data_IF_897260012277
#
_entry.id   IF_897260012277
#
_cell.length_a   1.000
_cell.length_b   1.000
_cell.length_c   1.000
_cell.angle_alpha   90.00
_cell.angle_beta   90.00
_cell.angle_gamma   90.00
#
_symmetry.space_group_name_H-M   'P 1'
#
loop_
_entity.id
_entity.type
_entity.pdbx_description
1 polymer ?
#
# COMPACT_ATOMS: atom_id res chain seq x y z
N UNK A 1 -27.05 -1.74 14.25
CA UNK A 1 -26.32 -0.32 14.63
C UNK A 1 -25.15 -0.43 13.81
N UNK A 2 -24.34 1.09 14.07
CA UNK A 2 -23.39 1.19 13.78
C UNK A 2 -22.80 2.48 14.16
N UNK A 3 -21.75 2.15 14.71
CA UNK A 3 -20.89 3.40 15.53
C UNK A 3 -19.87 4.13 14.53
N UNK A 4 -19.68 5.34 14.20
CA UNK A 4 -19.80 6.33 14.00
C UNK A 4 -18.02 6.86 14.71
N UNK A 5 -17.10 6.73 14.01
CA UNK A 5 -15.70 7.15 14.27
C UNK A 5 -15.11 6.28 15.31
N UNK A 6 -14.18 6.21 16.26
CA UNK A 6 -13.66 5.55 17.14
C UNK A 6 -14.09 4.90 17.85
N UNK A 7 -13.90 3.18 18.03
CA UNK A 7 -15.22 2.00 18.57
C UNK A 7 -15.07 2.03 19.82
N UNK A 8 -14.07 2.28 20.41
CA UNK A 8 -13.54 1.66 21.74
C UNK A 8 -14.85 2.12 23.08
N UNK A 9 -15.00 3.50 23.15
CA UNK A 9 -15.92 3.93 24.41
C UNK A 9 -17.62 3.75 24.13
N UNK A 10 -17.47 4.21 22.49
CA UNK A 10 -19.27 3.78 21.99
C UNK A 10 -19.49 2.41 22.33
N UNK A 11 -18.69 1.70 22.19
CA UNK A 11 -19.04 0.42 21.97
C UNK A 11 -19.06 -1.04 23.46
N UNK A 12 -18.28 0.27 24.30
CA UNK A 12 -18.61 -0.17 25.58
C UNK A 12 -19.61 0.27 26.48
N UNK A 13 -20.26 1.43 25.67
CA UNK A 13 -21.18 2.07 26.53
C UNK A 13 -22.27 1.07 25.41
N UNK A 14 -22.59 0.76 24.68
CA UNK A 14 -23.18 0.25 23.84
C UNK A 14 -23.67 -1.10 24.40
N UNK A 15 -22.74 -1.89 24.86
CA UNK A 15 -23.31 -2.90 25.81
C UNK A 15 -23.48 -2.90 27.00
N UNK A 16 -22.83 -1.90 27.63
CA UNK A 16 -23.72 -1.41 29.00
C UNK A 16 -25.32 -0.29 29.10
N UNK A 17 -25.36 -0.34 28.27
CA UNK A 17 -26.82 0.50 27.95
C UNK A 17 -27.64 -0.37 27.64
N UNK A 18 -27.48 -1.07 26.43
CA UNK A 18 -28.47 -2.17 25.84
C UNK A 18 -29.85 -2.47 26.97
N UNK A 19 -30.83 -2.25 26.40
CA UNK A 19 -31.55 -1.79 25.10
C UNK A 19 -31.55 -0.54 24.69
N UNK A 20 -31.33 0.19 25.94
CA UNK A 20 -31.60 1.73 26.20
C UNK A 20 -30.17 2.60 25.40
N UNK A 21 -30.33 2.82 24.17
CA UNK A 21 -28.70 3.00 23.25
C UNK A 21 -29.44 4.23 22.65
N UNK A 22 -30.15 5.37 23.11
CA UNK A 22 -30.78 6.78 22.32
C UNK A 22 -29.67 7.29 23.52
N UNK A 23 -28.54 7.87 24.32
CA UNK A 23 -27.67 8.70 24.63
C UNK A 23 -26.25 7.72 24.22
N UNK A 24 -26.19 7.02 23.53
CA UNK A 24 -24.69 6.20 23.43
C UNK A 24 -24.17 7.22 22.23
N UNK A 25 -23.06 7.56 22.47
CA UNK A 25 -22.47 8.90 21.57
C UNK A 25 -22.20 8.00 20.35
N UNK A 26 -22.05 8.53 19.19
CA UNK A 26 -21.23 7.94 17.59
C UNK A 26 -22.23 7.04 17.40
N UNK A 27 -23.54 6.68 18.17
CA UNK A 27 -24.13 5.18 17.43
C UNK A 27 -25.55 5.63 16.64
N UNK A 28 -25.11 4.62 15.33
CA UNK A 28 -26.41 4.83 14.27
C UNK A 28 -27.02 3.65 14.49
N UNK A 29 -28.50 3.96 14.49
CA UNK A 29 -29.13 2.61 14.64
C UNK A 29 -30.69 2.97 14.15
N UNK A 30 -31.47 1.77 13.59
CA UNK A 30 -32.70 1.77 13.18
C UNK A 30 -33.85 1.69 14.55
N UNK A 31 -34.88 3.22 14.36
CA UNK A 31 -35.61 3.04 15.66
C UNK A 31 -37.03 2.94 14.08
N UNK A 32 -37.45 1.98 14.82
CA UNK A 32 -39.00 1.89 13.77
C UNK A 32 -38.77 1.85 12.79
N UNK A 33 -39.09 3.14 11.26
CA UNK A 33 -39.09 3.10 10.61
C UNK A 33 -37.68 4.17 10.12
N UNK A 34 -37.45 4.94 10.93
CA UNK A 34 -36.51 6.14 10.96
C UNK A 34 -34.98 5.70 11.17
N UNK A 35 -34.36 5.89 10.82
CA UNK A 35 -32.17 5.90 10.97
C UNK A 35 -32.21 7.10 11.92
N UNK A 36 -31.89 6.95 13.52
CA UNK A 36 -31.20 7.80 13.84
C UNK A 36 -30.56 7.78 15.01
N UNK A 37 -29.35 8.99 14.46
CA UNK A 37 -27.74 9.10 14.75
C UNK A 37 -28.08 10.36 15.83
N UNK A 38 -26.97 9.30 16.77
CA UNK A 38 -26.26 9.97 18.42
C UNK A 38 -25.48 11.16 17.96
N UNK A 39 -25.26 11.99 18.97
CA UNK A 39 -24.40 12.83 19.01
C UNK A 39 -22.41 12.42 18.56
N UNK A 40 -21.89 12.65 17.93
CA UNK A 40 -21.02 12.78 17.56
C UNK A 40 -19.93 11.91 19.14
N UNK A 41 -19.09 10.67 18.78
CA UNK A 41 -18.55 10.35 20.16
C UNK A 41 -17.33 11.40 20.16
N UNK A 42 -16.81 11.34 21.29
CA UNK A 42 -15.33 11.91 21.56
C UNK A 42 -13.73 11.47 21.30
N UNK A 43 -13.06 11.69 20.76
CA UNK A 43 -12.23 11.31 20.29
C UNK A 43 -11.47 10.24 21.53
N UNK A 44 -10.83 9.22 21.53
CA UNK A 44 -10.45 7.93 22.31
C UNK A 44 -9.19 9.04 22.62
N UNK A 45 -9.20 8.21 24.30
CA UNK A 45 -7.88 9.06 24.92
C UNK A 45 -6.72 8.05 24.94
N UNK A 46 -6.29 7.84 23.98
CA UNK A 46 -4.94 6.48 23.43
C UNK A 46 -4.38 6.12 25.06
N UNK A 47 -4.04 7.17 25.46
CA UNK A 47 -3.55 6.82 27.18
C UNK A 47 -4.29 5.53 27.41
N UNK A 48 -5.77 5.31 28.18
CA UNK A 48 -6.36 3.96 28.36
C UNK A 48 -5.86 2.91 27.48
N UNK A 49 -5.09 2.57 26.81
CA UNK A 49 -4.26 1.81 26.02
C UNK A 49 -3.37 1.03 27.29
N UNK A 50 -2.79 1.77 28.08
CA UNK A 50 -1.56 1.57 28.56
C UNK A 50 -1.37 -0.12 29.14
N UNK A 51 -2.97 -0.30 29.74
CA UNK A 51 -2.34 -1.77 30.30
C UNK A 51 -3.37 -2.81 29.07
N UNK A 52 -3.23 -2.71 28.11
CA UNK A 52 -4.07 -3.52 26.86
C UNK A 52 -3.23 -4.06 26.21
N UNK A 53 -3.59 -5.16 26.18
CA UNK A 53 -2.22 -6.22 25.08
C UNK A 53 -4.04 -6.81 24.29
N UNK A 54 -3.29 -6.37 22.93
CA UNK A 54 -4.32 -6.60 21.47
C UNK A 54 -4.69 -8.19 21.36
N UNK A 55 -3.60 -8.84 21.91
CA UNK A 55 -2.96 -10.43 21.88
C UNK A 55 -3.42 -11.54 23.05
N UNK A 56 -3.53 -10.64 23.82
CA UNK A 56 -4.18 -11.52 25.33
C UNK A 56 -4.24 -12.52 25.32
N UNK A 57 -5.40 -12.73 24.99
CA UNK A 57 -6.42 -14.00 24.63
C UNK A 57 -6.10 -14.87 23.39
N UNK A 58 -5.28 -14.51 22.48
CA UNK A 58 -4.61 -15.43 20.91
C UNK A 58 -4.47 -16.32 21.36
N UNK A 59 -4.50 -17.74 20.78
CA UNK A 59 -3.84 -19.18 20.71
C UNK A 59 -2.44 -18.30 20.14
N UNK A 60 -1.46 -18.60 20.67
CA UNK A 60 0.15 -18.04 20.27
C UNK A 60 0.28 -18.89 18.99
N UNK A 61 -0.27 -20.17 18.74
CA UNK A 61 0.58 -21.29 17.62
C UNK A 61 -0.23 -20.82 16.44
N UNK A 62 -1.42 -20.55 16.46
CA UNK A 62 -2.17 -19.77 15.43
C UNK A 62 -1.54 -18.43 14.86
N UNK A 63 -0.89 -17.72 15.66
CA UNK A 63 -0.21 -16.45 15.47
C UNK A 63 0.90 -16.44 14.31
N UNK A 64 1.54 -17.95 14.54
CA UNK A 64 2.96 -18.31 14.06
C UNK A 64 3.23 -18.09 12.44
N UNK A 65 2.28 -17.79 12.07
CA UNK A 65 1.92 -18.34 10.68
C UNK A 65 0.94 -17.22 9.97
N UNK A 66 0.57 -16.44 10.38
CA UNK A 66 -0.19 -14.42 10.28
C UNK A 66 0.81 -13.90 10.20
N UNK A 67 0.16 -12.59 9.09
CA UNK A 67 0.72 -10.84 9.67
C UNK A 67 0.40 -10.97 10.78
N UNK A 68 0.97 -10.14 11.65
CA UNK A 68 0.57 -9.67 12.83
C UNK A 68 0.58 -7.76 12.81
N UNK A 69 -0.23 -7.19 13.58
CA UNK A 69 -0.19 -6.19 13.23
C UNK A 69 -0.70 -5.52 14.65
N UNK A 70 0.37 -3.81 14.44
CA UNK A 70 0.73 -3.08 15.60
C UNK A 70 0.09 -1.58 15.20
N UNK A 71 -0.31 -1.05 15.78
CA UNK A 71 -0.79 0.37 15.98
C UNK A 71 0.02 1.05 16.95
N UNK A 72 1.28 2.02 16.57
CA UNK A 72 1.75 3.07 17.45
C UNK A 72 1.46 3.98 17.75
N UNK A 73 0.47 4.58 16.62
CA UNK A 73 0.16 6.13 16.61
C UNK A 73 -1.10 6.14 15.64
N UNK A 74 -1.99 6.69 15.91
CA UNK A 74 -3.82 7.15 15.03
C UNK A 74 -3.56 8.67 14.66
N UNK A 75 -3.81 8.73 13.17
CA UNK A 75 -4.04 10.13 12.85
C UNK A 75 -3.23 9.67 11.31
N UNK A 76 -3.23 11.11 10.77
CA UNK A 76 -2.23 11.39 9.54
C UNK A 76 -2.01 13.04 9.57
N UNK A 77 -1.06 13.71 9.67
CA UNK A 77 -1.08 14.73 9.32
C UNK A 77 -1.24 15.02 7.71
N UNK A 78 -1.53 14.31 7.21
CA UNK A 78 -1.45 14.98 5.31
C UNK A 78 -2.75 15.12 5.06
N UNK A 79 -3.48 15.50 4.13
CA UNK A 79 -4.78 15.93 3.74
C UNK A 79 -5.36 15.20 2.43
N UNK A 80 -4.55 14.18 2.47
CA UNK A 80 -4.98 14.14 0.18
C UNK A 80 -6.05 13.41 0.26
N UNK A 81 -6.53 13.94 -0.70
CA UNK A 81 -7.77 13.96 -0.59
C UNK A 81 -8.94 12.41 -1.15
N UNK A 82 -7.91 11.35 -1.34
CA UNK A 82 -8.53 10.77 -1.44
C UNK A 82 -8.20 9.52 -0.72
N UNK A 83 -7.76 9.77 0.57
CA UNK A 83 -7.02 9.22 1.80
C UNK A 83 -8.31 9.24 3.18
N UNK A 84 -8.91 8.09 3.35
CA UNK A 84 -10.08 8.40 4.61
C UNK A 84 -8.92 9.10 5.64
N UNK A 85 -7.74 8.62 6.01
CA UNK A 85 -7.02 8.92 6.89
C UNK A 85 -7.25 10.42 7.42
N UNK A 86 -7.21 10.86 6.34
CA UNK A 86 -7.02 12.83 5.76
C UNK A 86 -7.73 13.28 6.66
N UNK A 87 -9.00 12.11 7.07
CA UNK A 87 -10.53 12.98 8.09
C UNK A 87 -10.35 13.10 9.49
N UNK A 88 -9.19 12.17 10.00
CA UNK A 88 -8.17 12.34 11.32
C UNK A 88 -6.19 12.95 11.13
N UNK A 89 -6.65 14.66 11.13
CA UNK A 89 -5.57 15.02 10.77
C UNK A 89 -4.45 15.33 12.11
N UNK A 90 -4.91 14.98 13.01
CA UNK A 90 -4.17 15.26 14.87
C UNK A 90 -3.68 13.43 15.12
N UNK A 91 -2.11 13.40 14.45
CA UNK A 91 -1.44 11.87 15.01
C UNK A 91 -1.19 12.11 16.33
N UNK A 92 -1.82 11.70 17.24
CA UNK A 92 -1.82 10.70 18.62
C UNK A 92 -0.91 9.06 18.85
N UNK A 93 -0.41 9.36 19.64
CA UNK A 93 0.89 8.00 20.09
C UNK A 93 0.31 7.36 21.31
N UNK A 94 0.45 5.94 20.93
CA UNK A 94 -0.16 4.93 22.39
C UNK A 94 1.51 5.19 23.41
N UNK A 95 0.81 4.99 24.48
CA UNK A 95 1.98 4.83 25.49
C UNK A 95 3.43 4.27 25.19
N UNK A 96 4.41 4.29 25.26
CA UNK A 96 5.42 3.35 24.69
C UNK A 96 5.81 2.53 25.35
N UNK A 97 5.28 2.80 26.28
CA UNK A 97 5.58 1.00 27.51
C UNK A 97 4.67 -0.14 26.44
N UNK A 98 3.56 0.48 26.26
CA UNK A 98 1.80 -0.36 25.66
C UNK A 98 2.67 -0.60 24.33
N UNK A 99 3.28 -0.08 23.58
CA UNK A 99 4.03 -0.39 22.65
C UNK A 99 4.84 -1.36 22.38
N UNK A 100 5.98 -0.92 23.29
CA UNK A 100 7.16 -2.12 23.40
C UNK A 100 6.95 -3.24 24.13
N UNK A 101 5.80 -4.04 25.09
CA UNK A 101 5.25 -4.51 25.05
C UNK A 101 4.72 -5.44 24.30
N UNK A 102 4.06 -4.33 23.64
CA UNK A 102 3.64 -5.42 22.66
C UNK A 102 4.01 -5.63 21.29
N UNK A 103 5.19 -5.21 21.03
CA UNK A 103 5.99 -5.56 20.34
C UNK A 103 6.88 -6.65 20.29
N UNK A 104 7.33 -6.99 21.87
CA UNK A 104 8.18 -7.96 22.99
C UNK A 104 7.38 -9.43 22.52
N UNK A 105 5.73 -9.19 22.88
CA UNK A 105 4.97 -9.98 22.59
C UNK A 105 4.78 -10.73 21.19
N UNK A 106 4.71 -9.30 19.86
CA UNK A 106 4.76 -10.00 18.79
C UNK A 106 6.00 -10.59 18.26
N UNK A 107 7.18 -10.47 18.18
CA UNK A 107 8.51 -10.89 17.92
C UNK A 107 8.98 -12.07 18.43
N UNK A 108 7.98 -12.55 19.30
CA UNK A 108 8.24 -13.86 20.28
C UNK A 108 6.85 -15.09 19.26
N UNK A 109 5.97 -14.25 18.84
CA UNK A 109 5.29 -15.42 18.63
C UNK A 109 4.71 -15.58 17.14
N UNK A 110 5.08 -14.19 16.35
CA UNK A 110 5.10 -14.10 14.77
C UNK A 110 6.10 -14.22 14.18
N UNK A 111 5.95 -13.93 12.73
CA UNK A 111 7.21 -13.43 11.70
C UNK A 111 7.04 -12.24 10.67
N UNK A 112 6.28 -11.86 10.70
CA UNK A 112 5.58 -10.45 9.61
C UNK A 112 4.83 -10.07 10.58
N UNK A 113 5.39 -8.70 11.20
CA UNK A 113 4.63 -7.57 11.77
C UNK A 113 4.73 -6.27 11.01
N UNK A 114 2.95 -5.87 10.85
CA UNK A 114 2.74 -4.74 10.08
C UNK A 114 2.37 -3.90 11.20
N UNK A 115 3.07 -2.62 10.80
CA UNK A 115 2.42 -1.42 12.00
C UNK A 115 1.42 -0.81 10.71
N UNK A 116 -0.01 -0.43 11.67
CA UNK A 116 -0.75 0.20 11.48
C UNK A 116 -0.61 1.56 10.88
N UNK A 117 -0.06 2.45 11.53
CA UNK A 117 0.41 3.43 11.28
C UNK A 117 0.61 4.56 9.87
N UNK A 118 -0.49 5.43 9.35
CA UNK A 118 -0.58 6.16 8.37
C UNK A 118 0.74 6.60 7.67
N UNK A 119 1.80 7.26 8.52
CA UNK A 119 2.92 7.57 8.13
C UNK A 119 3.81 7.52 9.35
N UNK A 120 4.49 6.25 9.21
CA UNK A 120 5.47 5.95 10.65
C UNK A 120 6.44 6.60 10.87
N UNK A 121 7.51 7.59 10.13
CA UNK A 121 8.28 8.43 10.36
C UNK A 121 8.48 9.74 10.14
N UNK A 122 6.90 9.87 10.61
CA UNK A 122 6.95 11.62 11.49
C UNK A 122 7.82 12.05 12.26
N UNK A 123 7.79 11.44 13.40
CA UNK A 123 8.58 11.68 14.44
C UNK A 123 9.87 11.35 14.48
N UNK A 124 11.45 12.04 14.14
CA UNK A 124 12.47 11.55 14.22
C UNK A 124 12.80 10.29 15.14
N UNK A 125 12.98 10.80 16.43
CA UNK A 125 13.77 10.23 17.61
C UNK A 125 12.54 9.12 17.85
N UNK A 126 11.25 9.19 17.71
CA UNK A 126 10.48 8.09 17.98
C UNK A 126 10.09 6.91 17.05
N UNK A 127 10.84 7.29 15.36
CA UNK A 127 11.16 6.12 14.93
C UNK A 127 12.68 5.52 15.03
N UNK A 128 13.52 6.61 15.64
CA UNK A 128 15.69 5.72 15.73
C UNK A 128 14.67 4.65 16.76
N UNK A 129 14.15 5.50 18.15
CA UNK A 129 13.65 4.91 19.64
C UNK A 129 12.85 3.23 19.10
N UNK A 130 12.26 3.13 18.19
CA UNK A 130 11.38 1.83 17.67
C UNK A 130 12.16 1.01 17.22
N UNK A 131 13.04 1.67 16.28
CA UNK A 131 13.96 0.42 15.43
C UNK A 131 15.59 0.15 16.33
N UNK A 132 15.69 1.02 17.23
CA UNK A 132 16.67 0.29 17.76
C UNK A 132 16.26 -0.58 19.40
N UNK A 133 14.66 -0.26 19.70
CA UNK A 133 14.12 -1.88 20.23
C UNK A 133 13.90 -2.83 19.48
N UNK A 134 13.23 -2.56 18.60
CA UNK A 134 13.35 -3.71 17.54
C UNK A 134 14.75 -4.86 17.24
N UNK A 135 15.88 -3.48 17.18
CA UNK A 135 17.24 -4.37 17.10
C UNK A 135 17.67 -5.09 18.14
N UNK A 136 17.44 -4.53 19.57
CA UNK A 136 17.77 -5.49 20.60
C UNK A 136 17.40 -6.45 20.97
N UNK A 137 15.62 -7.00 19.89
CA UNK A 137 15.57 -7.80 20.51
C UNK A 137 13.90 -8.59 19.76
N UNK A 138 14.80 -8.47 18.13
CA UNK A 138 13.59 -9.24 17.40
C UNK A 138 14.41 -10.67 17.11
N UNK A 139 13.75 -11.37 16.30
CA UNK A 139 14.27 -12.53 16.89
C UNK A 139 14.35 -13.14 15.31
N UNK A 140 15.28 -14.49 14.55
CA UNK A 140 15.66 -14.74 13.51
C UNK A 140 14.06 -14.84 12.70
N UNK A 141 14.19 -14.28 11.44
CA UNK A 141 13.07 -14.70 10.88
C UNK A 141 12.00 -13.55 11.03
N UNK A 142 11.88 -12.56 11.88
CA UNK A 142 10.97 -11.52 12.03
C UNK A 142 11.45 -10.71 10.96
N UNK A 143 9.90 -9.79 10.37
CA UNK A 143 10.31 -9.19 9.24
C UNK A 143 9.66 -8.02 9.63
N UNK A 144 9.55 -6.54 9.69
CA UNK A 144 8.71 -5.69 10.35
C UNK A 144 8.38 -4.33 8.91
N UNK A 145 6.98 -4.36 8.46
CA UNK A 145 6.83 -3.62 7.56
C UNK A 145 5.94 -2.23 8.15
N UNK A 146 6.40 -1.30 7.98
CA UNK A 146 5.90 0.37 8.10
C UNK A 146 5.61 1.11 6.95
N UNK A 147 4.44 2.11 6.88
CA UNK A 147 4.16 2.67 6.22
C UNK A 147 4.41 3.94 6.35
N UNK A 148 5.49 4.48 5.26
CA UNK A 148 6.39 5.95 5.08
C UNK A 148 5.97 6.80 4.09
N UNK A 149 6.46 8.23 5.01
CA UNK A 149 6.79 9.19 3.69
C UNK A 149 7.97 9.05 3.23
N UNK A 150 8.83 8.97 2.15
CA UNK A 150 9.82 9.25 1.32
C UNK A 150 10.62 10.22 2.02
N UNK A 151 9.90 10.96 1.18
CA UNK A 151 10.30 12.88 1.28
C UNK A 151 10.63 13.72 2.57
N UNK A 152 10.06 13.28 3.68
CA UNK A 152 10.13 13.19 4.71
C UNK A 152 11.53 12.45 5.86
N UNK A 153 12.04 12.08 5.28
CA UNK A 153 12.98 11.26 5.93
C UNK A 153 13.85 11.37 6.43
N UNK A 154 14.19 11.89 7.57
CA UNK A 154 15.64 12.35 8.11
C UNK A 154 16.84 12.12 7.67
N UNK A 155 17.86 12.31 7.83
CA UNK A 155 19.27 11.94 7.23
C UNK A 155 19.77 11.28 8.49
N UNK A 156 19.11 11.38 9.75
CA UNK A 156 19.76 10.32 10.68
C UNK A 156 18.58 9.17 10.63
N UNK A 157 17.82 8.91 10.09
CA UNK A 157 17.01 7.68 10.02
C UNK A 157 17.92 7.26 8.99
N UNK A 158 18.22 7.95 8.02
CA UNK A 158 19.22 7.05 7.09
C UNK A 158 20.25 6.20 7.27
N UNK A 159 21.02 7.53 7.80
CA UNK A 159 22.35 6.85 8.84
C UNK A 159 22.67 5.68 9.44
N UNK A 160 21.03 5.57 10.50
CA UNK A 160 20.85 4.35 11.66
C UNK A 160 20.42 3.40 10.70
N UNK A 161 19.69 3.16 9.71
CA UNK A 161 18.93 2.27 8.66
C UNK A 161 20.41 1.53 8.40
N UNK A 162 21.24 2.45 7.60
CA UNK A 162 22.42 2.17 6.91
C UNK A 162 23.74 1.11 7.61
N UNK A 163 23.81 1.70 8.52
CA UNK A 163 24.71 1.53 9.98
C UNK A 163 24.47 0.03 10.71
N UNK A 164 22.90 0.21 10.80
CA UNK A 164 22.46 -0.53 12.26
C UNK A 164 21.67 -1.48 11.44
N UNK A 165 20.85 -1.77 10.43
CA UNK A 165 19.85 -2.41 10.00
C UNK A 165 20.24 -3.65 9.10
N UNK A 166 20.03 -4.58 9.86
CA UNK A 166 20.42 -6.39 9.06
C UNK A 166 19.21 -5.90 7.45
N UNK A 167 19.95 -6.40 6.21
CA UNK A 167 19.47 -6.89 5.02
C UNK A 167 18.05 -7.91 5.39
N UNK A 168 16.80 -7.12 5.04
CA UNK A 168 15.37 -7.97 4.87
C UNK A 168 14.55 -8.08 6.16
N UNK A 169 15.12 -7.45 7.10
CA UNK A 169 14.68 -7.13 8.54
C UNK A 169 13.64 -5.90 8.73
N UNK A 170 13.46 -4.88 7.44
CA UNK A 170 12.55 -3.94 7.69
C UNK A 170 11.92 -3.63 6.22
N UNK A 171 10.91 -3.48 5.95
CA UNK A 171 10.09 -3.30 4.86
C UNK A 171 9.73 -2.07 4.64
N UNK A 172 9.75 -1.17 3.81
CA UNK A 172 8.88 -0.33 3.75
C UNK A 172 8.22 0.51 2.69
N UNK A 173 6.32 0.28 2.68
CA UNK A 173 6.04 0.94 2.31
C UNK A 173 5.23 2.54 1.52
N UNK A 174 5.80 2.66 0.40
CA UNK A 174 6.24 4.19 0.67
C UNK A 174 4.84 4.42 -0.70
N UNK A 175 3.87 5.01 -0.66
CA UNK A 175 2.91 6.22 -1.81
C UNK A 175 3.48 7.02 -2.42
N UNK A 176 3.79 6.41 -3.56
CA UNK A 176 4.07 7.45 -4.67
C UNK A 176 2.90 8.37 -5.14
N UNK A 177 2.31 7.45 -5.76
CA UNK A 177 0.68 7.84 -6.31
C UNK A 177 0.98 8.23 -7.76
N UNK A 178 1.66 9.36 -7.60
CA UNK A 178 1.84 9.88 -9.26
C UNK A 178 3.27 10.66 -9.23
N UNK A 179 4.19 10.61 -10.39
CA UNK A 179 4.88 11.58 -10.71
C UNK A 179 4.67 13.37 -10.89
N UNK A 180 3.51 12.93 -11.62
CA UNK A 180 2.77 14.33 -11.84
C UNK A 180 2.27 15.27 -10.57
N UNK A 181 3.12 16.43 -10.69
CA UNK A 181 2.76 17.42 -9.53
C UNK A 181 1.75 17.91 -9.80
N UNK A 182 1.22 18.38 -10.81
CA UNK A 182 -0.16 19.20 -10.71
C UNK A 182 -1.34 18.06 -10.22
N UNK A 183 -1.35 16.82 -10.62
CA UNK A 183 -2.25 15.84 -10.18
C UNK A 183 -2.20 15.90 -8.58
N UNK A 184 -0.83 15.56 -8.28
CA UNK A 184 -0.44 15.59 -6.89
C UNK A 184 -1.35 17.04 -5.98
N UNK A 185 -1.00 18.14 -6.83
CA UNK A 185 -1.33 19.37 -6.16
C UNK A 185 -3.02 19.41 -5.70
N UNK A 186 -3.66 18.81 -6.93
CA UNK A 186 -5.15 18.36 -7.39
C UNK A 186 -5.92 18.23 -6.16
N UNK A 187 -4.92 16.66 -5.37
CA UNK A 187 -5.63 16.22 -4.20
C UNK A 187 -4.77 16.52 -3.41
N UNK A 188 -4.29 17.58 -3.23
CA UNK A 188 -3.79 18.51 -1.72
C UNK A 188 -2.11 17.40 -1.45
N UNK A 189 -1.96 16.80 -1.83
CA UNK A 189 -0.64 16.06 -1.68
C UNK A 189 0.65 16.59 -2.10
N UNK A 190 1.53 17.27 -1.67
CA UNK A 190 2.80 18.00 -1.58
C UNK A 190 3.70 16.60 -1.30
N UNK A 191 4.44 16.17 -2.36
CA UNK A 191 5.12 15.41 -2.29
C UNK A 191 6.45 15.65 -3.40
N UNK A 192 8.02 15.29 -2.87
CA UNK A 192 9.32 15.45 -3.76
C UNK A 192 9.52 14.25 -4.16
N UNK A 193 9.52 13.83 -5.42
CA UNK A 193 9.52 12.71 -6.15
C UNK A 193 11.16 12.37 -6.45
N UNK A 194 11.81 14.01 -6.70
CA UNK A 194 13.46 13.55 -6.63
C UNK A 194 13.82 13.54 -5.49
N UNK A 195 13.38 13.72 -4.56
CA UNK A 195 14.12 13.17 -2.83
C UNK A 195 13.73 11.63 -2.61
N UNK A 196 12.23 11.83 -2.98
CA UNK A 196 11.86 10.52 -2.77
C UNK A 196 12.67 9.26 -3.62
N UNK A 197 12.98 9.34 -4.99
CA UNK A 197 13.75 8.81 -5.72
C UNK A 197 15.28 8.92 -4.91
N UNK A 198 15.66 9.42 -4.43
CA UNK A 198 16.80 9.57 -3.83
C UNK A 198 16.96 8.58 -2.63
N UNK A 199 15.76 8.61 -1.70
CA UNK A 199 15.64 7.77 -0.36
C UNK A 199 16.01 6.55 -0.62
N UNK A 200 14.92 6.12 -1.97
CA UNK A 200 14.51 4.74 -2.19
C UNK A 200 15.85 4.43 -2.34
N UNK A 201 16.75 4.85 -3.41
CA UNK A 201 18.05 4.31 -3.99
C UNK A 201 19.19 4.06 -2.59
N UNK A 202 19.08 5.03 -1.92
CA UNK A 202 20.33 5.47 -0.78
C UNK A 202 20.10 4.13 0.30
N UNK A 203 18.51 3.03 0.30
CA UNK A 203 17.82 2.27 1.33
C UNK A 203 17.80 0.98 0.74
N UNK A 204 17.70 0.82 -0.60
CA UNK A 204 17.16 -0.29 -1.39
C UNK A 204 18.43 -1.06 -1.34
N UNK A 205 19.24 -1.41 -0.71
CA UNK A 205 20.67 -2.43 -0.07
C UNK A 205 20.26 -3.33 1.07
N UNK A 206 19.34 -2.74 1.60
CA UNK A 206 18.92 -2.64 3.26
C UNK A 206 17.50 -2.94 3.81
N UNK A 207 16.85 -2.11 3.13
CA UNK A 207 14.77 -2.32 3.31
C UNK A 207 14.23 -3.02 1.78
N UNK A 208 13.73 -3.70 1.73
CA UNK A 208 12.79 -4.46 0.74
C UNK A 208 11.43 -3.33 0.83
N UNK A 209 11.52 -2.46 -0.74
CA UNK A 209 10.53 -1.57 -1.02
C UNK A 209 8.97 -1.81 -1.69
N UNK A 210 8.44 -1.60 -1.34
CA UNK A 210 6.79 -1.60 -1.73
C UNK A 210 6.67 -0.40 -2.26
N UNK A 211 6.19 -0.35 -3.26
CA UNK A 211 6.26 1.06 -4.09
C UNK A 211 4.75 1.42 -4.70
N UNK A 212 3.77 2.23 -4.18
CA UNK A 212 2.71 2.35 -5.11
C UNK A 212 2.08 3.53 -6.18
N UNK A 213 1.54 3.33 -6.70
CA UNK A 213 0.94 4.27 -7.93
C UNK A 213 -0.63 3.82 -7.56
N UNK A 214 -1.07 5.25 -8.13
CA UNK A 214 -2.75 5.11 -8.44
C UNK A 214 -3.26 5.90 -9.44
N UNK A 215 -3.55 5.11 -10.72
CA UNK A 215 -4.30 5.02 -11.64
C UNK A 215 -5.42 6.16 -11.58
N UNK A 216 -5.67 7.12 -12.07
CA UNK A 216 -6.82 8.03 -11.94
C UNK A 216 -6.91 9.05 -11.49
N UNK A 217 -6.11 9.67 -11.29
CA UNK A 217 -6.25 10.69 -10.01
C UNK A 217 -6.47 11.82 -10.78
N UNK A 218 -7.13 13.42 -10.57
CA UNK A 218 -7.15 13.94 -11.42
C UNK A 218 -6.28 14.65 -12.06
N UNK A 219 -6.61 14.57 -13.12
CA UNK A 219 -4.96 15.76 -14.23
C UNK A 219 -4.02 14.97 -14.49
N UNK A 220 -4.82 13.63 -14.19
CA UNK A 220 -3.53 12.63 -14.36
C UNK A 220 -3.57 12.29 -15.76
N UNK A 221 -3.14 12.24 -16.85
CA UNK A 221 -3.61 11.53 -17.83
C UNK A 221 -2.80 10.24 -18.47
N UNK A 222 -3.29 9.61 -19.19
CA UNK A 222 -2.25 8.32 -19.66
C UNK A 222 -1.14 8.60 -19.88
N UNK A 223 -0.44 9.51 -20.72
CA UNK A 223 0.76 9.92 -20.86
C UNK A 223 1.84 10.17 -19.76
N UNK A 224 1.17 10.56 -18.37
CA UNK A 224 1.65 10.95 -17.26
C UNK A 224 1.77 9.49 -16.74
N UNK A 225 0.19 9.05 -16.39
CA UNK A 225 0.52 7.67 -15.96
C UNK A 225 1.91 6.39 -16.18
N UNK A 226 1.82 7.20 -17.76
CA UNK A 226 3.02 6.18 -18.31
C UNK A 226 4.26 6.51 -17.78
N UNK A 227 4.47 7.65 -18.04
CA UNK A 227 5.83 8.22 -17.51
C UNK A 227 5.67 8.49 -15.75
N UNK A 228 4.52 8.06 -14.98
CA UNK A 228 5.03 7.81 -13.68
C UNK A 228 5.69 6.33 -13.15
N UNK A 229 4.91 5.58 -14.20
CA UNK A 229 5.36 4.03 -14.12
C UNK A 229 6.54 3.70 -14.69
N UNK A 230 7.06 4.20 -15.59
CA UNK A 230 8.49 4.24 -16.51
C UNK A 230 9.62 4.63 -15.09
N UNK A 231 9.43 5.49 -14.69
CA UNK A 231 10.45 6.76 -13.49
C UNK A 231 10.30 5.80 -12.49
N UNK A 232 9.16 5.26 -11.86
CA UNK A 232 8.98 4.39 -10.39
C UNK A 232 9.55 2.89 -11.10
N UNK A 233 9.18 2.12 -11.63
CA UNK A 233 9.48 0.89 -12.16
C UNK A 233 11.24 0.87 -12.25
N UNK A 234 12.13 1.65 -12.74
CA UNK A 234 13.77 1.73 -12.70
C UNK A 234 13.73 1.87 -11.43
N UNK A 235 13.47 2.00 -10.61
CA UNK A 235 13.51 1.90 -9.00
C UNK A 235 14.33 0.31 -8.80
N UNK A 236 13.41 -0.30 -9.35
CA UNK A 236 13.76 -1.92 -9.42
C UNK A 236 13.33 -2.51 -8.03
N UNK A 237 12.15 -1.89 -7.40
CA UNK A 237 11.59 -2.20 -6.27
C UNK A 237 10.93 -3.65 -5.80
N UNK A 238 11.33 -4.54 -5.43
CA UNK A 238 10.92 -5.81 -5.14
C UNK A 238 9.53 -5.90 -5.48
N UNK A 239 8.33 -4.56 -5.24
CA UNK A 239 7.18 -4.89 -5.60
C UNK A 239 6.91 -3.61 -5.38
N UNK A 240 5.47 -3.26 -6.92
CA UNK A 240 5.12 -2.34 -7.63
C UNK A 240 4.09 -2.38 -7.71
N UNK A 241 2.82 -1.84 -6.63
CA UNK A 241 1.05 -1.85 -6.94
C UNK A 241 0.87 -0.81 -7.64
N UNK A 242 0.63 -1.14 -8.62
CA UNK A 242 -0.86 -0.36 -9.42
C UNK A 242 -1.80 -0.38 -8.81
N UNK A 243 -2.23 0.70 -8.13
CA UNK A 243 -3.89 0.66 -8.07
C UNK A 243 -4.80 1.60 -8.27
N UNK A 244 -5.99 1.56 -8.51
CA UNK A 244 -6.98 2.07 -9.24
C UNK A 244 -7.75 3.54 -8.24
N UNK A 245 -7.82 4.22 -8.39
CA UNK A 245 -8.59 5.08 -7.73
C UNK A 245 -10.06 4.62 -7.34
N UNK A 246 -10.01 4.57 -6.07
CA UNK A 246 -11.54 4.78 -5.45
C UNK A 246 -11.98 5.53 -4.72
N UNK A 247 -13.50 6.06 -4.93
CA UNK A 247 -14.12 7.00 -4.73
C UNK A 247 -15.06 7.12 -3.65
N UNK A 248 -13.74 6.57 -2.09
CA UNK A 248 -14.39 6.02 -1.00
C UNK A 248 -15.52 7.23 -0.74
N UNK A 249 -16.77 6.79 0.16
CA UNK A 249 -17.56 7.39 0.58
C UNK A 249 -16.97 8.69 1.92
N UNK A 250 -17.07 9.41 1.84
CA UNK A 250 -16.70 10.39 2.57
C UNK A 250 -15.59 11.24 2.48
N UNK A 251 -14.66 11.04 1.53
CA UNK A 251 -13.49 11.65 1.08
C UNK A 251 -13.63 12.65 -0.10
N UNK A 252 -12.95 13.92 0.13
CA UNK A 252 -13.08 15.03 -0.82
C UNK A 252 -13.03 15.00 -2.19
N UNK A 253 -12.33 13.79 -2.75
CA UNK A 253 -12.27 13.65 -4.06
C UNK A 253 -13.59 13.25 -4.38
N UNK A 254 -14.56 12.28 -4.00
CA UNK A 254 -15.49 11.62 -4.21
C UNK A 254 -16.65 12.68 -4.16
N UNK A 255 -16.56 13.60 -3.36
CA UNK A 255 -17.33 15.03 -3.58
C UNK A 255 -17.19 15.75 -5.13
N UNK A 256 -16.24 15.96 -5.04
CA UNK A 256 -15.24 16.48 -6.43
C UNK A 256 -16.06 15.82 -7.80
N UNK A 257 -16.65 14.76 -7.64
CA UNK A 257 -16.51 13.60 -8.73
C UNK A 257 -17.22 14.22 -10.30
N UNK A 258 -18.41 14.98 -10.28
CA UNK A 258 -18.94 15.72 -11.44
C UNK A 258 -17.96 16.86 -12.02
N UNK A 259 -17.49 17.17 -10.97
CA UNK A 259 -15.63 18.60 -11.47
C UNK A 259 -15.01 17.40 -12.33
N UNK A 260 -14.53 16.84 -11.92
CA UNK A 260 -13.46 15.66 -12.79
C UNK A 260 -14.47 14.67 -14.01
N UNK A 261 -15.50 14.52 -14.04
CA UNK A 261 -16.03 13.78 -14.87
C UNK A 261 -16.05 12.43 -14.32
N UNK A 262 -15.53 11.92 -13.10
CA UNK A 262 -15.23 10.91 -12.65
C UNK A 262 -16.80 9.82 -12.67
N UNK A 263 -16.90 8.84 -13.80
CA UNK A 263 -17.58 7.57 -13.08
C UNK A 263 -17.17 6.52 -12.77
N UNK A 264 -17.67 5.79 -11.92
CA UNK A 264 -17.16 4.81 -10.79
C UNK A 264 -18.22 3.99 -10.14
N UNK A 265 -18.45 3.15 -9.71
CA UNK A 265 -18.81 2.02 -9.26
C UNK A 265 -19.16 2.12 -8.20
N UNK A 266 -20.67 2.06 -8.30
CA UNK A 266 -21.53 2.49 -7.15
C UNK A 266 -21.58 1.60 -5.85
N UNK A 267 -21.05 0.27 -5.63
CA UNK A 267 -21.35 -0.74 -5.23
C UNK A 267 -18.96 -0.84 -4.29
N UNK A 268 -18.56 -1.14 -3.18
CA UNK A 268 -17.61 -1.72 -2.92
C UNK A 268 -16.75 -2.74 -3.58
N UNK A 269 -15.72 -1.85 -4.26
CA UNK A 269 -14.56 -0.99 -3.61
C UNK A 269 -14.59 0.49 -4.56
N UNK A 270 -15.84 0.75 -5.31
CA UNK A 270 -16.23 2.44 -5.68
C UNK A 270 -15.24 2.92 -6.73
N UNK A 271 -14.98 1.57 -7.67
CA UNK A 271 -13.25 1.78 -8.17
C UNK A 271 -13.61 2.92 -9.74
N UNK A 272 -12.81 3.36 -9.98
CA UNK A 272 -12.99 4.59 -10.73
C UNK A 272 -13.54 3.48 -12.43
N UNK A 273 -14.02 4.09 -13.42
CA UNK A 273 -14.68 3.59 -14.67
C UNK A 273 -13.54 4.51 -15.86
N UNK A 274 -13.96 5.33 -15.73
CA UNK A 274 -13.63 6.90 -16.89
C UNK A 274 -13.58 7.80 -15.79
N UNK A 275 -13.09 9.13 -16.52
CA UNK A 275 -12.81 10.32 -15.93
C UNK A 275 -12.61 11.67 -17.34
N UNK A 276 -12.89 12.51 -17.18
CA UNK A 276 -12.22 13.49 -17.83
C UNK A 276 -10.60 13.01 -18.25
N UNK A 277 -10.03 12.70 -17.45
CA UNK A 277 -8.49 12.44 -18.07
C UNK A 277 -8.40 11.22 -18.96
N UNK A 278 -9.09 10.04 -18.40
CA UNK A 278 -8.79 8.86 -18.59
C UNK A 278 -10.48 8.43 -19.09
N UNK A 279 -9.97 7.75 -20.31
CA UNK A 279 -11.05 7.15 -21.23
C UNK A 279 -11.67 5.69 -20.60
N UNK A 280 -12.54 4.54 -20.49
CA UNK A 280 -12.66 3.26 -20.13
C UNK A 280 -12.13 2.55 -21.07
N UNK A 281 -11.28 2.54 -22.02
CA UNK A 281 -10.51 1.74 -22.80
C UNK A 281 -9.06 1.82 -22.23
N UNK A 282 -8.86 3.12 -21.98
CA UNK A 282 -7.06 3.48 -21.61
C UNK A 282 -7.12 3.02 -20.01
N UNK A 283 -8.21 2.72 -19.22
CA UNK A 283 -7.93 2.33 -18.16
C UNK A 283 -7.98 0.49 -18.34
N UNK A 284 -9.10 0.04 -19.42
CA UNK A 284 -8.84 -1.54 -19.68
C UNK A 284 -7.06 -1.81 -19.68
N UNK A 285 -6.65 -1.22 -20.90
CA UNK A 285 -5.07 -0.97 -21.28
C UNK A 285 -4.55 -0.91 -19.86
N UNK A 286 -4.77 -0.44 -18.70
CA UNK A 286 -3.59 -0.15 -17.82
C UNK A 286 -3.79 -1.55 -16.56
N UNK A 287 -5.33 -1.77 -16.68
CA UNK A 287 -5.47 -2.98 -16.01
C UNK A 287 -4.56 -4.28 -16.34
N UNK A 288 -4.76 -4.27 -18.00
CA UNK A 288 -4.05 -5.24 -18.37
C UNK A 288 -2.30 -5.26 -18.31
N UNK A 289 -1.51 -4.08 -18.13
CA UNK A 289 -0.42 -3.48 -17.41
C UNK A 289 -0.44 -4.24 -15.86
N UNK A 290 -1.51 -3.65 -15.41
CA UNK A 290 -1.30 -4.55 -13.85
C UNK A 290 -1.09 -5.53 -13.84
N UNK A 291 -2.00 -6.48 -14.72
CA UNK A 291 -1.98 -7.68 -14.60
C UNK A 291 -0.81 -8.39 -15.06
N UNK A 292 0.13 -8.18 -16.05
CA UNK A 292 1.29 -8.82 -16.36
C UNK A 292 2.09 -8.13 -15.25
N UNK A 293 2.21 -6.78 -14.90
CA UNK A 293 3.07 -6.64 -13.42
C UNK A 293 3.24 -7.65 -12.52
N UNK A 294 1.70 -8.00 -11.67
CA UNK A 294 1.50 -8.66 -10.78
C UNK A 294 2.32 -10.33 -11.01
N UNK A 295 1.71 -10.35 -12.81
CA UNK A 295 2.59 -11.92 -12.58
C UNK A 295 4.11 -12.12 -12.90
N UNK A 296 4.27 -11.15 -13.52
CA UNK A 296 6.02 -11.65 -13.77
C UNK A 296 6.88 -10.74 -12.92
N UNK A 297 6.27 -9.17 -12.33
CA UNK A 297 7.93 -8.67 -11.58
C UNK A 297 7.24 -9.01 -10.35
N UNK A 298 6.16 -8.21 -9.82
CA UNK A 298 5.73 -8.89 -8.59
C UNK A 298 5.97 -10.46 -7.74
N UNK A 299 5.52 -11.37 -8.71
CA UNK A 299 6.14 -13.05 -8.36
C UNK A 299 7.47 -12.92 -8.15
N UNK A 300 8.37 -12.49 -8.99
CA UNK A 300 9.88 -12.58 -8.87
C UNK A 300 10.09 -13.72 -10.30
N UNK A 301 9.36 -13.89 -11.22
CA UNK A 301 8.86 -14.84 -12.29
C UNK A 301 9.98 -14.00 -13.49
N UNK A 302 10.13 -12.90 -13.92
CA UNK A 302 10.66 -12.18 -14.80
C UNK A 302 11.98 -11.22 -14.65
N UNK A 303 12.47 -11.37 -13.41
CA UNK A 303 13.37 -10.12 -12.74
C UNK A 303 14.24 -9.50 -14.11
N UNK A 304 14.98 -10.75 -14.54
CA UNK A 304 15.93 -10.54 -15.67
C UNK A 304 15.63 -10.18 -16.39
N UNK A 305 14.64 -10.50 -17.78
CA UNK A 305 14.08 -10.17 -18.58
C UNK A 305 13.27 -8.95 -18.52
N UNK A 306 12.48 -8.37 -17.31
CA UNK A 306 11.62 -7.37 -17.01
C UNK A 306 12.97 -5.71 -16.71
N UNK A 307 14.34 -5.96 -16.34
CA UNK A 307 15.37 -5.54 -15.89
C UNK A 307 15.86 -4.97 -17.36
N UNK A 308 15.75 -6.03 -18.49
CA UNK A 308 16.51 -5.84 -19.85
C UNK A 308 15.72 -4.89 -20.59
N UNK A 309 14.24 -5.20 -20.39
CA UNK A 309 13.34 -4.21 -21.06
C UNK A 309 13.43 -2.72 -20.54
N UNK A 310 13.71 -2.56 -19.30
CA UNK A 310 13.54 -1.23 -18.95
C UNK A 310 15.10 -0.66 -19.50
N UNK A 311 15.59 -1.21 -19.53
CA UNK A 311 16.91 -0.56 -20.54
C UNK A 311 17.14 -0.23 -22.09
N UNK A 312 16.00 -1.40 -22.54
CA UNK A 312 16.35 -1.63 -23.93
C UNK A 312 15.10 -0.94 -24.52
N UNK A 313 13.70 -1.25 -23.86
CA UNK A 313 12.75 -0.71 -24.40
C UNK A 313 11.90 -0.19 -23.34
N UNK A 314 10.71 0.51 -24.03
CA UNK A 314 9.26 1.34 -23.30
C UNK A 314 9.01 -0.42 -21.91
N UNK A 315 9.26 0.20 -20.50
CA UNK A 315 8.30 -1.30 -19.72
C UNK A 315 7.37 -0.75 -19.97
N UNK A 316 6.32 -0.03 -19.83
CA UNK A 316 5.25 0.21 -19.85
C UNK A 316 4.58 -0.20 -20.76
N UNK A 317 5.08 -0.29 -22.13
CA UNK A 317 4.38 -0.72 -23.28
C UNK A 317 4.48 -2.42 -23.82
N UNK A 318 5.77 -2.93 -23.02
CA UNK A 318 6.09 -4.31 -23.13
C UNK A 318 4.86 -4.61 -21.85
N UNK A 319 4.71 -4.36 -20.81
CA UNK A 319 3.68 -4.78 -19.77
C UNK A 319 2.29 -4.70 -20.30
N UNK A 320 1.63 -3.58 -20.54
CA UNK A 320 0.68 -3.60 -21.56
C UNK A 320 0.57 -4.59 -22.57
N UNK A 321 1.12 -4.91 -23.69
CA UNK A 321 0.86 -5.26 -24.68
C UNK A 321 0.85 -6.92 -24.22
N UNK A 322 2.12 -7.15 -23.13
CA UNK A 322 2.12 -8.62 -23.02
C UNK A 322 0.73 -8.70 -21.69
N UNK A 323 0.30 -7.94 -21.25
CA UNK A 323 -0.41 -8.34 -20.17
C UNK A 323 -2.49 -8.64 -21.48
N UNK A 324 -2.31 -7.76 -22.38
CA UNK A 324 -3.45 -7.90 -23.06
C UNK A 324 -3.51 -8.92 -23.88
N UNK A 325 -2.06 -9.68 -24.27
CA UNK A 325 -1.94 -10.87 -25.20
C UNK A 325 -1.90 -12.07 -24.02
N UNK A 326 -1.99 -11.42 -22.72
CA UNK A 326 -1.91 -13.22 -21.61
C UNK A 326 -3.62 -13.15 -21.18
N UNK A 327 -4.19 -12.17 -21.40
CA UNK A 327 -5.31 -12.09 -21.17
C UNK A 327 -6.31 -12.55 -22.19
N UNK A 328 -5.88 -12.75 -23.90
CA UNK A 328 -6.34 -13.25 -25.04
C UNK A 328 -6.21 -14.57 -25.03
N UNK A 329 -4.80 -15.14 -24.45
CA UNK A 329 -4.50 -16.54 -24.29
C UNK A 329 -5.21 -17.45 -22.90
N UNK A 330 -5.48 -16.76 -22.02
CA UNK A 330 -5.89 -17.10 -21.01
C UNK A 330 -7.16 -16.80 -20.43
N UNK A 331 -8.32 -16.63 -20.88
CA UNK A 331 -9.69 -15.47 -21.16
C UNK A 331 -9.84 -15.80 -19.77
N UNK A 332 -9.12 -15.28 -18.54
CA UNK A 332 -9.29 -15.78 -17.33
C UNK A 332 -9.26 -16.78 -16.25
N UNK A 333 -8.76 -17.42 -17.26
CA UNK A 333 -8.49 -18.90 -16.55
C UNK A 333 -7.22 -18.90 -15.50
N UNK A 334 -7.19 -20.37 -15.28
CA UNK A 334 -6.09 -20.59 -13.90
C UNK A 334 -4.86 -20.75 -14.93
N UNK A 335 -3.79 -20.71 -14.43
CA UNK A 335 -2.51 -21.15 -15.73
C UNK A 335 -1.32 -21.48 -14.65
N UNK A 336 -0.58 -22.52 -15.14
CA UNK A 336 0.39 -22.97 -14.29
C UNK A 336 1.85 -22.31 -14.78
N UNK A 337 2.69 -22.48 -14.07
CA UNK A 337 4.28 -21.75 -14.17
C UNK A 337 4.85 -22.00 -15.47
N UNK A 338 4.82 -23.01 -15.71
CA UNK A 338 5.01 -23.17 -17.45
C UNK A 338 3.97 -22.30 -18.42
N UNK A 339 3.23 -22.56 -18.57
CA UNK A 339 2.20 -21.42 -19.19
C UNK A 339 2.51 -19.89 -19.43
N UNK A 340 2.86 -19.27 -18.11
CA UNK A 340 3.31 -18.18 -17.82
C UNK A 340 4.49 -18.22 -18.76
N UNK A 341 5.76 -19.13 -18.87
CA UNK A 341 6.87 -18.52 -19.80
C UNK A 341 6.58 -19.11 -20.77
N UNK A 342 5.64 -19.78 -21.27
CA UNK A 342 5.41 -19.97 -22.56
C UNK A 342 4.56 -19.34 -23.47
N UNK A 343 3.86 -18.46 -23.08
CA UNK A 343 2.86 -17.01 -23.41
C UNK A 343 4.31 -15.75 -23.18
N UNK A 344 5.30 -15.54 -22.45
CA UNK A 344 6.47 -15.02 -22.30
C UNK A 344 7.08 -14.69 -23.59
N UNK A 345 7.13 -16.22 -23.40
CA UNK A 345 8.28 -16.25 -24.93
C UNK A 345 8.01 -16.39 -26.42
N UNK A 346 6.29 -16.60 -26.59
CA UNK A 346 5.35 -16.57 -27.56
C UNK A 346 5.56 -14.97 -28.12
N UNK A 347 5.19 -14.22 -26.59
CA UNK A 347 5.30 -12.74 -26.98
C UNK A 347 6.35 -12.13 -27.38
N UNK A 348 7.39 -12.53 -26.88
CA UNK A 348 8.76 -12.14 -27.35
C UNK A 348 9.31 -11.92 -28.72
N UNK A 349 8.72 -13.45 -28.86
CA UNK A 349 9.24 -13.95 -30.50
C UNK A 349 8.22 -13.74 -31.25
N UNK A 350 7.01 -13.20 -31.06
CA UNK A 350 6.30 -12.20 -32.40
C UNK A 350 6.63 -10.84 -32.43
N UNK A 351 6.92 -10.28 -30.90
CA UNK A 351 7.25 -8.37 -31.39
C UNK A 351 8.90 -7.68 -31.11
N UNK A 352 9.85 -9.30 -30.58
CA UNK A 352 10.92 -8.91 -30.69
C UNK A 352 11.60 -10.00 -31.39
N UNK A 353 11.39 -10.66 -32.50
CA UNK A 353 12.04 -11.54 -33.09
C UNK A 353 13.49 -11.81 -33.27
N UNK A 354 14.20 -10.70 -33.38
CA UNK A 354 15.66 -10.95 -33.96
C UNK A 354 16.26 -10.28 -32.25
N UNK A 355 15.58 -10.23 -31.09
CA UNK A 355 16.03 -10.03 -29.96
C UNK A 355 16.55 -11.36 -29.14
N UNK A 356 17.68 -11.86 -29.44
CA UNK A 356 18.02 -13.09 -29.08
C UNK A 356 18.35 -12.96 -27.43
N UNK A 357 18.90 -11.44 -27.13
CA UNK A 357 18.99 -12.07 -25.80
C UNK A 357 18.17 -11.70 -24.92
N UNK A 358 16.93 -11.12 -25.48
CA UNK A 358 15.53 -11.24 -24.43
C UNK A 358 15.25 -12.62 -24.14
N UNK A 359 15.14 -13.73 -25.05
CA UNK A 359 14.76 -14.61 -25.06
C UNK A 359 15.39 -16.01 -24.30
N UNK A 360 17.17 -15.61 -24.52
CA UNK A 360 18.02 -16.10 -23.54
C UNK A 360 17.58 -15.40 -21.72
N UNK A 361 17.11 -14.35 -21.78
CA UNK A 361 16.74 -13.95 -20.40
C UNK A 361 15.57 -14.62 -19.97
N UNK A 362 14.88 -14.70 -20.47
CA UNK A 362 13.30 -15.00 -20.61
C UNK A 362 13.71 -17.14 -19.82
N UNK A 363 14.58 -17.60 -20.82
CA UNK A 363 15.18 -18.79 -20.26
C UNK A 363 15.94 -18.83 -19.12
N UNK A 364 16.22 -17.82 -18.85
CA UNK A 364 17.22 -17.63 -17.76
C UNK A 364 16.26 -17.46 -16.43
N UNK A 365 15.12 -16.53 -16.08
CA UNK A 365 14.20 -16.47 -15.52
C UNK A 365 13.31 -17.93 -15.60
N UNK A 366 13.17 -18.80 -16.10
CA UNK A 366 12.28 -20.13 -16.26
C UNK A 366 12.89 -20.58 -15.29
N UNK A 367 14.68 -21.12 -15.79
CA UNK A 367 15.07 -22.02 -15.20
C UNK A 367 15.47 -21.43 -13.37
N UNK A 368 15.65 -20.74 -13.02
CA UNK A 368 15.80 -19.60 -11.83
C UNK A 368 14.26 -20.35 -10.72
N UNK A 369 13.51 -20.54 -11.47
CA UNK A 369 12.13 -20.83 -10.81
C UNK A 369 12.17 -22.41 -10.43
N UNK A 370 12.67 -22.99 -11.47
CA UNK A 370 12.89 -24.64 -11.05
C UNK A 370 14.43 -25.05 -10.16
N UNK A 371 13.85 -24.87 -9.19
CA UNK A 371 15.22 -25.29 -7.90
C UNK A 371 15.07 -26.99 -7.71
#
# INVERSE_FOLDING_TARGET
>A
FIIAGEGETAFQQLLDAYPHTDHVPGLIFKKSDSVQENKPAPMFDLQQMADIMPYADDDVELLRNKVLYLETSRGCPYKCEFCLASLDNKVRYLPDASIKATLLFLMQHGRVIKFLDRTFNIKKNFTIDVFDFILAHHRPGNVFQFEITADIVHPDIIQFIQEKVPPGLFRFEIGIQTVNQKANLEVSRKQNFDKTKSIIQALSDKIEMHLDLIVGLPLDYYSDIRYSFEEVFKLFAPELQLGFLKLLKGTPVRDKHVQHGFLFDHEPPYQLIESNYLSRAEIQQILDLEHALEIYWNKKRACHTLRYITNTYSIFDFLQGLGSYFVQQKNGLSYTLREVYDILLQYAQQHFPEDVSLQDLIALDYYTQYK
#
